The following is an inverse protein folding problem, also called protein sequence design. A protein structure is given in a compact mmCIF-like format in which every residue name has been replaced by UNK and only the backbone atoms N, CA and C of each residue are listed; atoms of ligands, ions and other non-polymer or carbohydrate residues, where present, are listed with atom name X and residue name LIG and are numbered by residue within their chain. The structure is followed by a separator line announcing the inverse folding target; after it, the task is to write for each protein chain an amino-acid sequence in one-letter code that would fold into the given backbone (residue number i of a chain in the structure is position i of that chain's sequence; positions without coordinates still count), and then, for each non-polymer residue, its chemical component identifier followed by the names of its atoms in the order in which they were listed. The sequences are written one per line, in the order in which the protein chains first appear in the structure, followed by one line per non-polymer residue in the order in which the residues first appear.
data_IF_503055154628
#
_entry.id   IF_503055154628
#
_cell.length_a   1.000
_cell.length_b   1.000
_cell.length_c   1.000
_cell.angle_alpha   90.00
_cell.angle_beta   90.00
_cell.angle_gamma   90.00
#
_symmetry.space_group_name_H-M   'P 1'
#
loop_
_entity.id
_entity.type
_entity.pdbx_description
1 polymer ?
#
# COMPACT_ATOMS: atom_id res chain seq x y z
N UNK A 1 42.70 -7.29 23.60
CA UNK A 1 42.73 -8.42 22.87
C UNK A 1 43.34 -9.51 22.49
N UNK A 2 43.03 -10.72 22.86
CA UNK A 2 44.57 -11.65 23.12
C UNK A 2 43.93 -12.21 21.29
N UNK A 3 44.60 -12.17 19.92
CA UNK A 3 44.63 -13.12 18.86
C UNK A 3 43.98 -14.09 18.98
N UNK A 4 43.95 -15.32 20.00
CA UNK A 4 43.50 -16.18 20.04
C UNK A 4 42.02 -15.84 20.49
N UNK A 5 41.22 -14.92 20.85
CA UNK A 5 39.93 -14.76 21.69
C UNK A 5 38.98 -13.83 20.10
N UNK A 6 40.15 -13.33 19.15
CA UNK A 6 39.97 -12.85 17.93
C UNK A 6 39.62 -14.16 17.05
N UNK A 7 40.19 -14.93 16.76
CA UNK A 7 40.57 -16.44 15.99
C UNK A 7 39.00 -16.72 16.42
N UNK A 8 38.97 -17.42 17.80
CA UNK A 8 37.55 -17.80 18.03
C UNK A 8 36.13 -17.17 17.80
N UNK A 9 36.42 -15.95 18.34
CA UNK A 9 35.17 -15.27 17.83
C UNK A 9 34.54 -15.43 16.19
N UNK A 10 35.80 -15.06 15.35
CA UNK A 10 35.48 -15.43 14.04
C UNK A 10 34.86 -16.40 13.44
N UNK A 11 35.76 -18.22 14.16
CA UNK A 11 35.06 -19.31 13.59
C UNK A 11 33.65 -19.34 14.45
N UNK A 12 33.59 -18.65 15.45
CA UNK A 12 31.85 -18.81 15.83
C UNK A 12 31.02 -18.04 14.97
N UNK A 13 31.22 -16.58 14.60
CA UNK A 13 30.75 -15.77 13.67
C UNK A 13 30.22 -16.76 12.65
N UNK A 14 31.42 -17.82 11.71
CA UNK A 14 31.40 -17.97 10.35
C UNK A 14 30.40 -19.68 10.46
N UNK A 15 30.32 -20.18 11.64
CA UNK A 15 29.65 -21.52 12.16
C UNK A 15 28.24 -20.85 12.04
N UNK A 16 28.26 -20.28 12.79
CA UNK A 16 26.76 -19.39 12.72
C UNK A 16 26.16 -19.28 11.36
N UNK A 17 26.95 -18.70 11.02
CA UNK A 17 26.68 -18.17 9.34
C UNK A 17 26.25 -18.91 8.52
N UNK A 18 26.91 -20.57 8.69
CA UNK A 18 27.11 -21.86 7.51
C UNK A 18 25.75 -22.69 8.80
N UNK A 19 25.47 -22.52 9.59
CA UNK A 19 24.06 -23.17 10.04
C UNK A 19 23.05 -22.34 9.95
N UNK A 20 22.93 -21.14 9.60
CA UNK A 20 22.18 -20.27 9.34
C UNK A 20 21.27 -20.38 7.99
N UNK A 21 22.79 -20.45 7.04
CA UNK A 21 22.20 -20.89 5.89
C UNK A 21 21.72 -21.96 5.06
N UNK A 22 22.30 -23.47 6.11
CA UNK A 22 21.65 -24.21 5.88
C UNK A 22 20.33 -24.45 6.20
N UNK A 23 19.90 -23.66 7.33
CA UNK A 23 18.19 -23.79 7.84
C UNK A 23 18.17 -22.98 6.68
N UNK A 24 18.15 -21.80 6.07
CA UNK A 24 17.29 -20.79 4.77
C UNK A 24 17.61 -21.82 3.67
N UNK A 25 18.06 -22.68 3.24
CA UNK A 25 18.49 -23.36 2.27
C UNK A 25 17.63 -24.25 1.78
N UNK A 26 17.56 -25.11 3.28
CA UNK A 26 16.79 -26.33 3.66
C UNK A 26 15.55 -25.96 4.09
N UNK A 27 14.54 -25.21 4.04
CA UNK A 27 13.67 -24.77 4.29
C UNK A 27 12.46 -25.21 3.32
N UNK A 28 11.46 -25.40 3.75
CA UNK A 28 10.47 -25.99 2.76
C UNK A 28 10.05 -24.98 1.76
N UNK A 29 9.80 -25.12 0.86
CA UNK A 29 9.00 -23.51 0.11
C UNK A 29 7.63 -23.06 1.02
N UNK A 30 6.87 -23.99 1.49
CA UNK A 30 5.68 -23.40 2.27
C UNK A 30 5.78 -22.38 3.45
N UNK A 31 6.92 -22.77 3.85
CA UNK A 31 7.26 -21.90 5.16
C UNK A 31 7.98 -19.93 4.65
N UNK A 32 8.44 -20.35 3.38
CA UNK A 32 8.72 -19.18 2.79
C UNK A 32 7.55 -18.22 2.00
N UNK A 33 6.91 -19.14 1.96
CA UNK A 33 5.67 -18.68 1.32
C UNK A 33 4.96 -18.15 2.52
N UNK A 34 4.58 -18.53 3.44
CA UNK A 34 3.80 -18.41 5.02
C UNK A 34 4.25 -17.27 5.26
N UNK A 35 6.33 -17.09 5.37
CA UNK A 35 6.75 -15.86 5.74
C UNK A 35 6.54 -14.74 5.08
N UNK A 36 6.39 -14.65 3.64
CA UNK A 36 6.56 -13.47 2.51
C UNK A 36 4.90 -13.29 3.24
N UNK A 37 3.75 -13.78 3.08
CA UNK A 37 2.35 -13.52 3.01
C UNK A 37 2.48 -13.00 4.25
N UNK A 38 2.97 -13.22 5.41
CA UNK A 38 2.70 -12.63 6.88
C UNK A 38 3.81 -11.34 6.63
N UNK A 39 4.54 -11.07 5.81
CA UNK A 39 5.41 -9.94 5.98
C UNK A 39 4.65 -8.95 4.92
N UNK A 40 3.85 -9.45 4.18
CA UNK A 40 2.55 -8.41 3.51
C UNK A 40 1.27 -8.08 3.84
N UNK A 41 1.61 -9.47 4.84
CA UNK A 41 0.11 -8.88 5.76
C UNK A 41 0.48 -7.75 6.77
N UNK A 42 1.85 -8.02 7.62
CA UNK A 42 1.77 -6.36 8.51
C UNK A 42 2.25 -5.93 7.73
N UNK A 43 2.89 -5.87 6.25
CA UNK A 43 3.07 -4.20 5.80
C UNK A 43 1.55 -3.64 5.46
N UNK A 44 0.83 -4.40 5.07
CA UNK A 44 -0.40 -3.70 4.62
C UNK A 44 -1.38 -3.00 6.06
N UNK A 45 -1.52 -3.48 7.17
CA UNK A 45 -1.82 -3.14 8.59
C UNK A 45 -1.23 -2.46 8.77
N UNK A 46 0.31 -1.79 8.26
CA UNK A 46 1.20 -0.65 8.56
C UNK A 46 0.36 0.38 7.50
N UNK A 47 0.24 0.23 6.29
CA UNK A 47 -0.40 1.15 5.22
C UNK A 47 -1.39 1.52 6.08
N UNK A 48 -2.59 0.49 6.04
CA UNK A 48 -3.90 0.47 6.40
C UNK A 48 -4.21 1.88 7.70
N UNK A 49 -3.27 1.20 8.75
CA UNK A 49 -2.88 2.46 9.69
C UNK A 49 -2.67 3.85 9.63
N UNK A 50 -1.88 3.89 9.08
CA UNK A 50 -1.53 5.55 8.26
C UNK A 50 -2.47 6.22 7.56
N UNK A 51 -3.00 4.99 6.80
CA UNK A 51 -4.31 5.98 5.72
C UNK A 51 -5.62 6.10 7.14
N UNK A 52 -6.04 5.45 7.74
CA UNK A 52 -7.02 5.38 8.72
C UNK A 52 -6.65 6.84 9.33
N UNK A 53 -5.53 7.29 9.71
CA UNK A 53 -4.83 8.03 10.54
C UNK A 53 -5.04 9.13 9.99
N UNK A 54 -4.75 9.48 8.33
CA UNK A 54 -4.55 10.50 7.59
C UNK A 54 -6.52 10.87 7.52
N UNK A 55 -7.21 9.61 7.05
CA UNK A 55 -8.62 10.40 7.32
C UNK A 55 -9.34 10.83 8.54
N UNK A 56 -9.01 10.33 9.71
CA UNK A 56 -9.38 10.94 11.11
C UNK A 56 -8.91 12.20 10.77
N UNK A 57 -7.76 12.70 10.43
CA UNK A 57 -7.37 14.19 10.56
C UNK A 57 -8.11 15.15 9.35
N UNK A 58 -8.74 14.17 8.58
CA UNK A 58 -9.36 15.48 7.28
C UNK A 58 -10.68 15.38 8.14
N UNK A 59 -11.30 14.20 8.56
CA UNK A 59 -12.85 14.42 8.65
C UNK A 59 -12.99 13.42 9.91
N UNK A 60 -13.40 13.89 10.57
CA UNK A 60 -14.01 12.91 12.09
C UNK A 60 -15.40 12.40 11.89
N UNK A 61 -16.61 12.92 11.12
CA UNK A 61 -17.63 12.33 10.50
C UNK A 61 -17.86 12.16 9.46
N UNK A 62 -16.75 11.58 8.94
CA UNK A 62 -16.85 10.94 7.25
C UNK A 62 -17.07 9.29 7.55
N UNK A 63 -18.15 8.86 7.33
CA UNK A 63 -18.83 7.69 7.66
C UNK A 63 -18.55 6.88 6.15
N UNK A 64 -17.43 6.12 5.86
CA UNK A 64 -17.15 5.36 4.64
C UNK A 64 -18.01 3.83 4.75
N UNK A 65 -19.27 3.96 3.59
CA UNK A 65 -19.98 3.22 3.33
C UNK A 65 -18.76 1.92 2.26
N UNK A 66 -18.16 2.48 1.52
CA UNK A 66 -17.03 1.63 1.34
C UNK A 66 -15.56 1.78 1.22
N UNK A 67 -14.30 1.04 1.56
CA UNK A 67 -13.46 1.50 1.86
C UNK A 67 -11.95 0.50 1.55
N UNK A 68 -11.10 1.06 1.24
CA UNK A 68 -9.97 0.29 0.40
C UNK A 68 -8.63 0.32 1.02
N UNK A 69 -9.10 1.37 2.18
CA UNK A 69 -7.40 1.45 3.04
C UNK A 69 -7.39 0.05 3.79
N UNK A 70 -7.85 -0.82 3.86
CA UNK A 70 -7.23 -2.40 5.00
C UNK A 70 -6.74 -2.77 3.40
N UNK A 71 -6.96 -2.90 2.13
CA UNK A 71 -6.37 -3.26 0.88
C UNK A 71 -4.91 -2.43 0.94
N UNK A 72 -5.08 -1.36 1.48
CA UNK A 72 -3.91 -0.47 1.17
C UNK A 72 -3.70 0.41 0.00
N UNK A 73 -5.01 0.75 -0.24
CA UNK A 73 -5.60 1.94 -1.47
C UNK A 73 -5.77 2.94 -0.46
N UNK A 74 -5.60 4.09 -0.46
CA UNK A 74 -5.86 5.69 0.23
C UNK A 74 -7.59 5.65 -0.59
N UNK A 75 -8.57 4.96 -0.94
CA UNK A 75 -9.96 5.51 -1.40
C UNK A 75 -11.29 5.05 -0.42
N UNK A 76 -11.81 5.83 -0.44
CA UNK A 76 -12.85 5.49 0.50
C UNK A 76 -14.27 5.86 0.35
N UNK A 77 -15.35 6.07 0.15
CA UNK A 77 -16.57 6.55 -0.46
C UNK A 77 -17.35 6.53 0.33
N UNK A 78 -18.16 7.81 0.58
CA UNK A 78 -19.35 7.78 1.72
C UNK A 78 -20.70 8.00 0.49
N UNK A 79 -21.35 7.07 0.23
CA UNK A 79 -22.39 7.44 -0.66
C UNK A 79 -23.50 8.33 -0.17
N UNK A 80 -23.90 8.70 1.36
CA UNK A 80 -24.79 9.03 1.91
C UNK A 80 -24.45 10.88 1.84
N UNK A 81 -23.36 11.12 1.77
CA UNK A 81 -22.78 12.30 1.80
C UNK A 81 -22.42 12.52 0.68
N UNK A 82 -22.20 12.12 -0.54
CA UNK A 82 -21.40 12.03 -1.78
C UNK A 82 -20.31 12.38 -1.85
N UNK A 83 -19.48 12.09 -0.65
CA UNK A 83 -18.12 12.31 -0.45
C UNK A 83 -17.41 11.09 -0.54
N UNK A 84 -15.83 11.54 -1.66
CA UNK A 84 -14.82 10.83 -1.59
C UNK A 84 -13.26 11.28 -0.88
N UNK A 85 -12.81 10.40 -0.23
CA UNK A 85 -11.52 10.21 0.74
C UNK A 85 -10.61 10.19 -0.30
N UNK A 86 -9.45 10.51 -0.26
CA UNK A 86 -8.39 10.36 -1.56
C UNK A 86 -7.68 10.31 -0.74
N UNK A 87 -6.40 9.25 -0.94
CA UNK A 87 -5.03 10.13 0.02
C UNK A 87 -3.67 9.17 -0.76
N UNK A 88 -3.09 9.71 -1.27
CA UNK A 88 -1.83 9.24 -2.15
C UNK A 88 -0.66 9.43 -1.55
N UNK A 89 0.52 8.87 -1.78
CA UNK A 89 1.76 8.68 -1.12
C UNK A 89 2.53 9.70 -1.20
N UNK A 90 2.61 10.85 -0.48
CA UNK A 90 4.01 11.39 -0.99
C UNK A 90 5.03 11.57 -0.02
N UNK A 91 6.25 11.41 0.06
CA UNK A 91 7.43 10.78 0.48
C UNK A 91 7.23 9.76 1.67
N UNK A 92 7.40 10.01 2.72
CA UNK A 92 7.06 10.06 4.13
C UNK A 92 5.66 9.78 4.70
N UNK A 93 4.77 10.63 4.46
CA UNK A 93 3.65 10.85 4.49
C UNK A 93 2.58 10.94 3.25
N UNK A 94 0.90 10.69 3.76
CA UNK A 94 0.16 10.46 2.71
C UNK A 94 -0.34 12.28 2.52
N UNK A 95 -0.30 12.61 0.96
CA UNK A 95 -1.40 13.55 1.32
C UNK A 95 -2.41 13.36 1.00
N UNK A 96 -3.67 13.70 1.07
CA UNK A 96 -5.16 13.40 1.39
C UNK A 96 -5.71 14.47 1.57
N UNK A 97 -7.21 14.01 0.75
CA UNK A 97 -8.13 14.75 0.47
C UNK A 97 -9.74 14.25 0.73
N UNK A 98 -11.19 14.95 1.32
CA UNK A 98 -12.51 14.51 0.87
C UNK A 98 -12.69 15.94 -0.02
N UNK A 99 -13.10 15.23 -0.92
CA UNK A 99 -13.88 15.83 -2.29
C UNK A 99 -15.32 15.09 -2.49
N UNK A 100 -16.07 16.25 -2.42
CA UNK A 100 -17.29 15.75 -3.23
C UNK A 100 -17.09 15.21 -4.90
N UNK A 101 -17.83 14.35 -5.19
CA UNK A 101 -17.90 13.68 -6.38
C UNK A 101 -17.98 14.15 -7.07
N UNK A 102 -18.88 15.11 -7.38
CA UNK A 102 -18.77 16.27 -8.42
C UNK A 102 -17.68 16.90 -8.90
N UNK A 103 -16.47 16.87 -7.95
CA UNK A 103 -15.50 17.09 -8.51
C UNK A 103 -14.36 16.15 -9.13
N UNK A 104 -14.97 14.94 -8.63
CA UNK A 104 -14.21 13.94 -9.90
C UNK A 104 -14.67 13.49 -11.00
N UNK A 105 -13.08 14.10 -11.74
CA UNK A 105 -13.64 13.53 -13.37
C UNK A 105 -13.28 12.02 -13.82
N UNK A 106 -12.49 12.21 -14.65
CA UNK A 106 -11.96 10.48 -15.51
C UNK A 106 -11.13 9.62 -14.36
N UNK A 107 -11.33 8.66 -14.12
CA UNK A 107 -10.24 7.78 -13.71
C UNK A 107 -9.95 6.23 -14.60
N UNK A 108 -8.92 5.70 -14.52
CA UNK A 108 -8.25 4.62 -15.40
C UNK A 108 -7.67 4.25 -14.28
N UNK A 109 -7.28 2.78 -14.57
CA UNK A 109 -6.34 2.12 -13.95
C UNK A 109 -4.56 2.50 -15.12
N UNK A 110 -3.76 2.59 -14.61
CA UNK A 110 -2.53 2.64 -14.74
C UNK A 110 -1.64 1.84 -14.18
N UNK A 111 -0.46 1.32 -15.37
CA UNK A 111 0.31 0.59 -15.31
C UNK A 111 1.57 0.82 -15.58
N UNK A 112 2.37 1.49 -14.92
CA UNK A 112 3.99 1.74 -15.39
C UNK A 112 4.69 0.83 -14.95
N UNK A 113 5.72 0.47 -15.51
CA UNK A 113 6.68 -0.13 -15.76
C UNK A 113 8.27 0.51 -14.86
N UNK A 114 8.50 0.37 -14.37
CA UNK A 114 9.50 0.87 -13.56
C UNK A 114 10.86 -0.32 -13.47
N UNK A 115 12.21 -0.24 -13.57
CA UNK A 115 13.23 -0.92 -13.30
C UNK A 115 12.46 -2.87 -13.35
N UNK A 116 11.88 -2.96 -14.27
CA UNK A 116 11.23 -4.59 -14.78
C UNK A 116 10.62 -5.18 -13.71
N UNK A 117 9.56 -3.85 -13.11
CA UNK A 117 8.72 -4.19 -12.10
C UNK A 117 7.22 -3.54 -12.81
N UNK A 118 6.12 -4.15 -12.58
CA UNK A 118 4.83 -3.76 -13.16
C UNK A 118 4.07 -3.23 -11.68
N UNK A 119 3.99 -1.80 -11.73
CA UNK A 119 3.44 -1.08 -10.71
C UNK A 119 1.72 -0.76 -11.34
N UNK A 120 0.36 -1.04 -10.45
CA UNK A 120 -0.60 -0.68 -10.94
C UNK A 120 -1.39 0.52 -9.88
N UNK A 121 -1.75 1.27 -10.58
CA UNK A 121 -2.35 2.27 -9.98
C UNK A 121 -3.82 2.61 -10.26
N UNK A 122 -4.55 3.26 -9.90
CA UNK A 122 -5.87 3.98 -10.32
C UNK A 122 -5.24 5.35 -10.21
N UNK A 123 -5.12 6.06 -11.12
CA UNK A 123 -5.70 7.40 -11.23
C UNK A 123 -6.65 8.00 -11.29
N UNK A 124 -7.09 9.19 -10.60
CA UNK A 124 -8.27 9.71 -10.97
C UNK A 124 -7.76 11.20 -10.75
N UNK A 125 -8.61 11.69 -12.00
CA UNK A 125 -8.48 13.43 -12.27
C UNK A 125 -9.88 14.54 -11.19
N UNK A 126 -9.35 15.60 -10.27
CA UNK A 126 -10.23 16.84 -10.33
C UNK A 126 -10.40 17.41 -11.08
N UNK A 127 -11.76 17.88 -11.08
CA UNK A 127 -12.37 19.04 -12.41
C UNK A 127 -11.53 19.80 -11.64
N UNK A 128 -11.50 20.46 -10.74
CA UNK A 128 -11.34 21.94 -10.33
C UNK A 128 -10.21 22.24 -10.56
N UNK A 129 -9.83 23.49 -10.78
CA UNK A 129 -8.77 23.96 -11.49
C UNK A 129 -7.74 24.28 -9.94
N UNK A 130 -6.91 24.10 -10.12
CA UNK A 130 -5.64 23.53 -11.08
C UNK A 130 -6.39 22.32 -10.91
N UNK A 131 -6.60 21.33 -12.09
CA UNK A 131 -6.51 20.06 -12.09
C UNK A 131 -5.43 19.41 -11.61
N UNK A 132 -5.82 18.68 -10.78
CA UNK A 132 -5.09 17.61 -9.80
C UNK A 132 -5.01 16.32 -10.18
N UNK A 133 -4.53 15.70 -10.41
CA UNK A 133 -4.24 13.95 -10.58
C UNK A 133 -3.60 13.30 -9.39
N UNK A 134 -4.76 12.40 -8.96
CA UNK A 134 -4.52 11.66 -7.91
C UNK A 134 -4.12 9.56 -7.89
N UNK A 135 -2.90 9.59 -8.03
CA UNK A 135 -2.40 8.35 -8.05
C UNK A 135 -2.22 7.51 -6.98
N UNK A 136 -3.14 6.53 -7.21
CA UNK A 136 -3.25 5.65 -5.86
C UNK A 136 -2.91 4.02 -6.40
N UNK A 137 -1.61 3.68 -5.83
CA UNK A 137 -1.15 2.68 -5.52
C UNK A 137 -1.91 1.23 -5.12
N UNK A 138 -1.99 0.42 -6.35
CA UNK A 138 -2.37 -0.79 -6.02
C UNK A 138 -1.63 -2.31 -6.01
N UNK A 139 -2.07 -2.87 -5.26
CA UNK A 139 -1.34 -4.45 -5.05
C UNK A 139 -1.28 -4.88 -6.92
N UNK A 140 -2.42 -5.16 -7.24
CA UNK A 140 -2.32 -5.48 -8.30
C UNK A 140 -3.74 -5.06 -9.44
N UNK A 141 -3.36 -5.54 -10.56
CA UNK A 141 -4.37 -4.88 -11.83
C UNK A 141 -5.92 -5.73 -11.19
N UNK A 142 -6.20 -6.60 -10.86
CA UNK A 142 -7.73 -6.53 -10.41
C UNK A 142 -8.22 -6.22 -9.58
N UNK A 143 -7.20 -5.43 -8.28
CA UNK A 143 -7.69 -4.63 -7.49
C UNK A 143 -7.94 -3.39 -7.91
N UNK A 144 -7.21 -2.86 -8.87
CA UNK A 144 -6.93 -2.03 -9.73
C UNK A 144 -8.33 -1.58 -10.75
N UNK A 145 -8.59 -2.20 -11.23
CA UNK A 145 -10.41 -3.00 -11.98
C UNK A 145 -11.43 -2.78 -10.87
N UNK A 146 -11.45 -3.43 -10.01
CA UNK A 146 -12.64 -3.27 -8.75
C UNK A 146 -12.60 -2.00 -8.62
N UNK A 147 -11.47 -1.39 -7.81
CA UNK A 147 -11.93 0.17 -7.86
C UNK A 147 -12.57 1.08 -8.68
N UNK A 148 -11.93 0.88 -10.04
CA UNK A 148 -12.67 1.53 -11.29
C UNK A 148 -13.57 1.35 -11.50
N UNK A 149 -14.21 0.37 -11.45
CA UNK A 149 -15.35 -0.36 -11.42
C UNK A 149 -16.68 0.20 -10.31
N UNK A 150 -16.29 0.06 -9.07
CA UNK A 150 -17.02 0.23 -8.06
C UNK A 150 -16.55 2.43 -8.20
N UNK A 151 -15.52 3.12 -8.98
CA UNK A 151 -15.71 4.43 -8.76
C UNK A 151 -17.28 4.55 -9.80
N UNK A 152 -16.87 4.20 -10.53
CA UNK A 152 -17.65 4.15 -11.61
C UNK A 152 -18.93 4.26 -11.55
N UNK A 153 -19.71 3.03 -10.64
CA UNK A 153 -20.61 2.60 -9.75
C UNK A 153 -20.91 4.05 -9.17
N UNK A 154 -20.30 4.70 -8.49
CA UNK A 154 -20.28 5.90 -7.34
C UNK A 154 -20.61 7.06 -8.14
N UNK A 155 -20.02 7.37 -9.23
CA UNK A 155 -20.01 8.58 -10.16
C UNK A 155 -21.22 8.51 -11.33
N UNK A 156 -21.81 7.57 -11.33
CA UNK A 156 -23.07 7.64 -11.71
C UNK A 156 -24.22 8.05 -10.98
#
# INVERSE_FOLDING_TARGET
MSLFALYFTIHVLLMIGIIALCVVTGMPTRYWRALAAWGRQRWLRGKAKKLQKALAVQGADFASDESFLERGVGLAIDHTRGLVFLAQPEGKQYQSAILPKSQLGAHATVIRQEEGFHHCFVEIEQTEAPTRKWLLPCADSDLADEINERLSQALC
#
